data_IF_694107319986
#
_entry.id   IF_694107319986
#
_cell.length_a   1.000
_cell.length_b   1.000
_cell.length_c   1.000
_cell.angle_alpha   90.00
_cell.angle_beta   90.00
_cell.angle_gamma   90.00
#
_symmetry.space_group_name_H-M   'P 1'
#
loop_
_entity.id
_entity.type
_entity.pdbx_description
1 polymer ?
#
# COMPACT_ATOMS: atom_id res chain seq x y z
N UNK A 1 -14.89 -7.34 -1.97
CA UNK A 1 -13.64 -8.14 -2.35
C UNK A 1 -13.09 -8.52 -0.97
N UNK A 2 -12.76 -10.31 -1.92
CA UNK A 2 -12.62 -10.73 -0.01
C UNK A 2 -11.22 -10.68 0.03
N UNK A 3 -10.52 -10.93 1.48
CA UNK A 3 -9.43 -10.30 1.80
C UNK A 3 -8.59 -11.82 1.35
N UNK A 4 -7.61 -11.71 1.04
CA UNK A 4 -6.65 -13.06 0.75
C UNK A 4 -5.79 -12.40 1.65
N UNK A 5 -5.00 -13.09 2.31
CA UNK A 5 -3.93 -13.40 3.21
C UNK A 5 -2.96 -14.41 2.74
N UNK A 6 -1.31 -14.73 3.01
CA UNK A 6 -0.40 -15.60 2.67
C UNK A 6 0.65 -15.34 3.78
N UNK A 7 0.98 -16.36 4.45
CA UNK A 7 1.93 -16.47 5.45
C UNK A 7 3.35 -17.33 4.71
N UNK A 8 4.60 -16.74 4.65
CA UNK A 8 5.57 -17.18 3.98
C UNK A 8 6.43 -17.02 5.40
N UNK A 9 6.94 -17.92 5.94
CA UNK A 9 7.60 -18.18 7.37
C UNK A 9 6.95 -17.02 8.24
N UNK A 10 8.05 -15.72 8.60
CA UNK A 10 7.77 -14.72 9.42
C UNK A 10 6.83 -13.77 8.69
N UNK A 11 6.93 -13.81 7.44
CA UNK A 11 5.85 -12.31 6.70
C UNK A 11 4.94 -13.00 5.80
N UNK A 12 3.42 -12.18 6.59
CA UNK A 12 2.49 -11.78 6.22
C UNK A 12 2.12 -10.73 4.95
N UNK A 13 1.81 -11.50 3.84
CA UNK A 13 1.43 -10.68 2.85
C UNK A 13 -0.42 -11.21 2.54
N UNK A 14 -0.85 -9.61 2.74
CA UNK A 14 -2.55 -9.22 3.09
C UNK A 14 -2.65 -8.39 2.40
N UNK A 15 -4.20 -8.55 1.31
CA UNK A 15 -5.08 -7.67 0.42
C UNK A 15 -5.92 -6.61 0.96
N UNK A 16 -5.91 -6.99 2.51
CA UNK A 16 -6.50 -6.02 3.41
C UNK A 16 -6.31 -4.60 3.85
N UNK A 17 -6.80 -3.81 3.30
CA UNK A 17 -6.68 -2.18 3.29
C UNK A 17 -6.75 -1.66 4.70
N UNK A 18 -7.45 -2.03 5.67
CA UNK A 18 -7.41 -1.57 6.61
C UNK A 18 -6.16 -2.05 7.83
N UNK A 19 -4.92 -2.91 6.88
CA UNK A 19 -4.14 -3.39 7.84
C UNK A 19 -2.99 -2.19 7.56
N UNK A 20 -3.49 -1.33 6.53
CA UNK A 20 -1.83 -0.56 5.86
C UNK A 20 -1.80 0.65 6.37
N UNK A 21 -0.50 1.01 7.09
CA UNK A 21 -0.21 1.95 7.20
C UNK A 21 -0.17 3.50 5.98
N UNK A 22 -1.12 4.24 5.86
CA UNK A 22 -1.36 4.75 4.74
C UNK A 22 -0.64 6.57 5.04
N UNK A 23 -0.04 6.65 6.56
CA UNK A 23 0.54 7.75 6.28
C UNK A 23 1.90 7.16 6.53
N UNK A 24 2.38 6.17 6.61
CA UNK A 24 4.24 5.43 6.61
C UNK A 24 4.18 5.74 4.58
N UNK A 25 2.75 5.23 4.14
CA UNK A 25 3.04 5.18 2.70
C UNK A 25 2.99 6.60 2.09
N UNK A 26 2.50 7.33 2.67
CA UNK A 26 2.50 8.98 1.85
C UNK A 26 3.62 9.19 1.81
N UNK A 27 3.97 9.48 3.26
CA UNK A 27 5.93 10.19 3.86
C UNK A 27 6.86 9.14 3.15
N UNK A 28 6.49 7.86 2.92
CA UNK A 28 7.85 6.99 1.54
C UNK A 28 7.61 7.67 0.32
N UNK A 29 6.46 8.09 -0.34
CA UNK A 29 6.03 8.17 -1.55
C UNK A 29 6.46 9.71 -1.43
N UNK A 30 6.36 10.39 -0.81
CA UNK A 30 6.48 11.61 -1.13
C UNK A 30 7.85 12.31 -0.70
N UNK A 31 7.90 11.91 0.07
CA UNK A 31 9.97 12.03 0.52
C UNK A 31 10.90 11.30 0.08
N UNK A 32 10.56 9.79 0.14
CA UNK A 32 11.88 9.11 -0.60
C UNK A 32 11.86 7.85 -1.80
N UNK A 33 10.31 7.63 -2.24
CA UNK A 33 10.22 7.21 -3.55
C UNK A 33 11.15 8.05 -4.80
N UNK A 34 11.44 9.25 -5.07
CA UNK A 34 12.05 9.89 -6.47
C UNK A 34 10.96 9.79 -7.48
N UNK A 35 9.60 8.86 -7.27
CA UNK A 35 8.93 8.95 -8.37
C UNK A 35 7.77 9.64 -7.82
N UNK A 36 7.73 10.00 -6.95
CA UNK A 36 5.75 10.47 -6.63
C UNK A 36 6.25 11.56 -5.09
N UNK A 37 7.39 12.19 -5.73
CA UNK A 37 7.87 13.77 -4.78
C UNK A 37 7.03 14.43 -4.36
N UNK A 38 5.96 15.39 -3.24
CA UNK A 38 5.44 16.19 -2.89
C UNK A 38 3.99 15.54 -3.51
N UNK A 39 3.69 14.09 -3.61
CA UNK A 39 2.35 13.37 -3.85
C UNK A 39 1.50 14.44 -2.65
N UNK A 40 0.28 14.33 -2.93
CA UNK A 40 -0.75 14.86 -1.80
C UNK A 40 -1.50 13.88 -1.56
N UNK A 41 -1.55 14.19 -0.17
CA UNK A 41 -2.35 12.62 0.60
C UNK A 41 -3.01 12.00 0.10
N UNK A 42 -4.60 13.25 -0.50
CA UNK A 42 -5.53 13.00 -0.64
C UNK A 42 -5.46 12.17 -1.73
N UNK A 43 -4.21 12.03 -2.87
CA UNK A 43 -3.84 11.52 -4.19
C UNK A 43 -3.25 9.82 -3.98
N UNK A 44 -2.89 9.61 -2.91
CA UNK A 44 -2.68 8.55 -1.70
C UNK A 44 -3.68 7.90 -1.49
N UNK A 45 -4.51 7.96 -0.57
CA UNK A 45 -5.70 7.77 -0.14
C UNK A 45 -6.66 7.21 -1.68
N UNK A 46 -6.94 8.37 -2.09
CA UNK A 46 -7.85 8.19 -3.31
C UNK A 46 -6.93 6.37 -4.22
N UNK A 47 -5.89 6.73 -4.51
CA UNK A 47 -5.38 5.56 -5.52
C UNK A 47 -5.42 3.94 -4.57
N UNK A 48 -4.95 4.37 -3.04
CA UNK A 48 -4.90 2.93 -2.69
C UNK A 48 -6.90 2.38 -2.51
N UNK A 49 -8.02 3.71 -2.49
CA UNK A 49 -8.77 2.78 -2.32
C UNK A 49 -9.27 2.50 -3.64
N UNK A 50 -9.05 2.68 -4.58
CA UNK A 50 -9.40 2.58 -6.53
C UNK A 50 -8.18 1.49 -6.90
N UNK A 51 -7.36 0.76 -6.23
CA UNK A 51 -6.62 -0.36 -6.62
C UNK A 51 -6.80 -1.38 -5.95
N UNK A 52 -5.79 -2.45 -6.66
CA UNK A 52 -5.94 -3.93 -5.95
C UNK A 52 -4.45 -3.45 -4.66
N UNK A 53 -4.40 -3.84 -3.58
CA UNK A 53 -3.46 -3.45 -2.75
C UNK A 53 -2.83 -4.86 -2.35
N UNK A 54 -1.93 -4.58 -2.05
CA UNK A 54 -0.93 -5.90 -1.31
C UNK A 54 -0.33 -5.57 0.13
N UNK A 55 -0.22 -5.26 0.86
CA UNK A 55 0.59 -5.18 2.06
C UNK A 55 1.48 -6.31 2.31
N UNK A 56 2.74 -6.21 2.84
CA UNK A 56 3.99 -6.90 3.18
C UNK A 56 4.01 -6.75 4.52
N UNK A 57 4.00 -7.78 5.63
CA UNK A 57 4.29 -7.53 6.69
C UNK A 57 5.34 -8.67 7.77
N UNK A 58 6.04 -8.00 8.79
CA UNK A 58 6.60 -8.68 9.33
C UNK A 58 6.68 -8.43 10.92
N UNK A 59 6.43 -9.36 11.79
CA UNK A 59 6.38 -9.42 13.23
C UNK A 59 5.31 -7.77 13.56
N UNK A 60 4.08 -8.07 12.84
CA UNK A 60 2.83 -7.21 12.50
C UNK A 60 3.46 -5.81 12.35
N UNK A 61 4.50 -5.41 11.58
CA UNK A 61 5.02 -3.86 11.00
C UNK A 61 4.84 -4.15 9.69
N UNK A 62 4.35 -3.27 8.90
CA UNK A 62 4.66 -3.07 7.67
C UNK A 62 5.98 -2.55 7.40
N UNK A 63 6.63 -3.26 6.45
CA UNK A 63 7.43 -3.15 5.40
C UNK A 63 7.41 -2.97 4.20
N UNK A 64 6.61 -3.68 3.72
CA UNK A 64 6.06 -2.78 1.77
C UNK A 64 4.80 -3.07 1.65
N UNK A 65 4.01 -2.21 0.59
CA UNK A 65 3.46 -1.83 -0.43
C UNK A 65 3.53 -2.36 -1.55
N UNK A 66 2.78 -3.22 -2.22
CA UNK A 66 2.48 -2.92 -3.87
C UNK A 66 1.19 -2.95 -4.19
N UNK A 67 0.40 -2.41 -5.16
CA UNK A 67 -0.81 -1.95 -5.67
C UNK A 67 -0.47 -1.86 -7.09
N UNK A 68 -1.81 -2.52 -7.43
CA UNK A 68 -1.88 -2.37 -9.07
C UNK A 68 -3.47 -1.75 -9.27
N UNK A 69 -3.26 -0.61 -10.11
CA UNK A 69 -4.53 0.26 -10.73
C UNK A 69 -4.43 -0.49 -12.20
N UNK A 70 -6.04 -0.24 -12.65
CA UNK A 70 -5.90 -0.18 -13.86
C UNK A 70 -6.42 1.08 -14.60
N UNK A 71 -5.21 1.15 -15.31
CA UNK A 71 -5.28 2.10 -16.22
C UNK A 71 -6.35 2.58 -16.78
N UNK A 72 -7.29 2.98 -16.33
CA UNK A 72 -8.71 3.58 -16.70
C UNK A 72 -8.99 5.33 -16.38
N UNK A 73 -8.12 5.67 -15.06
CA UNK A 73 -7.92 6.51 -14.03
C UNK A 73 -7.31 7.89 -14.25
N UNK A 74 -6.53 7.62 -15.39
CA UNK A 74 -5.30 8.90 -15.62
C UNK A 74 -5.62 8.94 -16.89
#
# INVERSE_FOLDING_TARGET
MEIIEQTFGEFLISTDITKLDIVAIHVFLSKYSGWSDNIPFDKVRTSIKNSLNFGLFHNNNQIAIAYINCWQQF
#
